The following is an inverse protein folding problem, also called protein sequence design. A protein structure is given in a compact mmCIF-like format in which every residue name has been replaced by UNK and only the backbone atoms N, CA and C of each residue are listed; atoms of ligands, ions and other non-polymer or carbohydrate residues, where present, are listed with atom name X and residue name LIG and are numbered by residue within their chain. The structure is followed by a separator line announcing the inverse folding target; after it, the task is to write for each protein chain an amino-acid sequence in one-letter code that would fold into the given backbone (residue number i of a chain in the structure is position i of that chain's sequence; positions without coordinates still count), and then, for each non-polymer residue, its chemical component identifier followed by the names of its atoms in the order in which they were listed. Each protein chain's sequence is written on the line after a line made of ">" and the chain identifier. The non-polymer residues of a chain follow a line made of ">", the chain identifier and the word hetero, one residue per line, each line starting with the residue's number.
data_IF_516453694046
#
_entry.id   IF_516453694046
#
_cell.length_a   1.000
_cell.length_b   1.000
_cell.length_c   1.000
_cell.angle_alpha   90.00
_cell.angle_beta   90.00
_cell.angle_gamma   90.00
#
_symmetry.space_group_name_H-M   'P 1'
#
loop_
_entity.id
_entity.type
_entity.pdbx_description
1 polymer ?
#
# COMPACT_ATOMS: atom_id res chain seq x y z
N UNK A 1 3.02 -34.38 -7.02
CA UNK A 1 3.47 -33.57 -8.40
C UNK A 1 3.43 -31.66 -8.05
N UNK A 2 5.04 -31.62 -8.27
CA UNK A 2 5.20 -30.03 -7.52
C UNK A 2 4.29 -29.23 -8.59
N UNK A 3 3.28 -28.46 -8.38
CA UNK A 3 2.82 -27.83 -9.10
C UNK A 3 3.47 -26.32 -9.44
N UNK A 4 4.13 -27.11 -11.03
CA UNK A 4 4.72 -26.10 -11.77
C UNK A 4 4.61 -24.63 -11.74
N UNK A 5 3.56 -24.20 -11.85
CA UNK A 5 3.32 -22.42 -11.42
C UNK A 5 3.39 -22.48 -10.33
N UNK A 6 3.42 -23.43 -9.00
CA UNK A 6 4.11 -22.33 -7.50
C UNK A 6 5.82 -22.10 -7.64
N UNK A 7 6.03 -23.61 -8.29
CA UNK A 7 7.67 -23.29 -8.78
C UNK A 7 8.42 -21.94 -8.72
N UNK A 8 7.46 -21.75 -10.39
CA UNK A 8 7.28 -20.75 -11.13
C UNK A 8 7.31 -19.62 -10.53
N UNK A 9 5.99 -19.11 -9.31
CA UNK A 9 6.25 -17.95 -8.69
C UNK A 9 6.93 -17.53 -7.67
N UNK A 10 7.69 -19.10 -6.71
CA UNK A 10 8.28 -19.35 -5.77
C UNK A 10 9.87 -18.61 -6.19
N UNK A 11 10.54 -19.11 -6.83
CA UNK A 11 11.60 -18.56 -7.54
C UNK A 11 11.66 -17.37 -8.16
N UNK A 12 10.66 -16.84 -8.68
CA UNK A 12 10.50 -14.94 -8.80
C UNK A 12 10.73 -14.86 -7.76
N UNK A 13 10.11 -15.02 -6.71
CA UNK A 13 9.62 -14.30 -5.30
C UNK A 13 10.81 -14.31 -4.49
N UNK A 14 11.56 -15.55 -5.15
CA UNK A 14 12.66 -15.34 -4.39
C UNK A 14 14.25 -14.85 -4.76
N UNK A 15 14.16 -14.48 -5.86
CA UNK A 15 14.92 -13.99 -6.56
C UNK A 15 14.78 -12.44 -6.33
N UNK A 16 13.29 -11.57 -6.48
CA UNK A 16 13.11 -10.39 -6.40
C UNK A 16 13.39 -10.07 -4.70
N UNK A 17 12.92 -11.06 -3.86
CA UNK A 17 13.75 -10.54 -2.23
C UNK A 17 15.45 -10.82 -2.51
N UNK A 18 15.62 -11.25 -3.00
CA UNK A 18 17.03 -11.06 -3.02
C UNK A 18 17.68 -9.39 -3.26
N UNK A 19 17.01 -8.63 -3.71
CA UNK A 19 17.23 -7.23 -4.03
C UNK A 19 16.64 -6.38 -2.88
N UNK A 20 17.60 -5.83 -2.20
CA UNK A 20 17.33 -4.55 -1.18
C UNK A 20 16.42 -3.96 -1.55
N UNK A 21 15.54 -3.34 -1.70
CA UNK A 21 14.43 -1.99 -1.89
C UNK A 21 13.81 -1.46 -0.70
N UNK A 22 14.00 -1.50 0.39
CA UNK A 22 13.37 -1.02 1.61
C UNK A 22 13.90 0.76 1.15
N UNK A 23 11.94 1.14 0.98
CA UNK A 23 11.97 2.44 0.87
C UNK A 23 12.59 3.58 2.10
N UNK A 24 13.24 4.52 2.42
CA UNK A 24 13.24 5.64 3.38
C UNK A 24 12.93 6.96 3.22
N UNK A 25 11.54 6.79 4.63
CA UNK A 25 11.03 8.15 4.35
C UNK A 25 11.67 9.68 4.49
N UNK A 26 12.89 9.06 5.14
CA UNK A 26 13.55 10.50 5.39
C UNK A 26 14.36 11.30 3.93
N UNK A 27 14.44 10.21 2.95
CA UNK A 27 14.92 10.76 1.17
C UNK A 27 13.98 11.76 0.92
N UNK A 28 13.98 12.55 0.29
CA UNK A 28 13.34 13.82 -0.37
C UNK A 28 13.54 13.54 -2.32
N UNK A 29 14.08 11.89 -2.43
CA UNK A 29 13.81 11.61 -3.75
C UNK A 29 13.34 10.67 -4.02
N UNK A 30 12.73 10.48 -5.31
CA UNK A 30 11.74 9.55 -5.83
C UNK A 30 13.13 8.39 -7.00
N UNK A 31 13.56 7.33 -6.71
CA UNK A 31 13.31 6.17 -5.48
C UNK A 31 13.59 6.55 -4.25
N UNK A 32 13.47 6.53 -3.27
CA UNK A 32 13.79 7.32 -2.18
C UNK A 32 14.92 6.21 -1.49
N UNK A 33 15.38 5.12 -2.09
CA UNK A 33 16.38 4.16 -2.20
C UNK A 33 17.28 3.63 -3.42
N UNK A 34 18.29 3.18 -3.68
CA UNK A 34 18.94 2.95 -5.07
C UNK A 34 18.71 1.31 -5.00
N UNK A 35 18.27 0.73 -4.35
CA UNK A 35 17.45 -0.61 -4.16
C UNK A 35 16.24 -0.46 -4.84
N UNK A 36 15.68 0.10 -5.33
CA UNK A 36 13.88 0.07 -6.21
C UNK A 36 14.74 0.50 -7.29
N UNK A 37 15.86 1.34 -7.59
CA UNK A 37 15.79 0.94 -9.10
C UNK A 37 16.79 0.12 -9.69
N UNK A 38 17.66 -0.57 -8.79
CA UNK A 38 18.08 -1.61 -9.26
C UNK A 38 17.10 -3.05 -9.23
N UNK A 39 15.84 -2.86 -8.79
CA UNK A 39 14.71 -4.20 -8.64
C UNK A 39 14.43 -3.52 -10.25
N UNK A 40 13.68 -2.43 -10.27
CA UNK A 40 13.32 -2.10 -11.93
C UNK A 40 14.18 -2.39 -12.72
N UNK A 41 15.61 -2.40 -13.05
CA UNK A 41 16.47 -2.86 -13.85
C UNK A 41 15.80 -4.21 -14.10
N UNK A 42 16.00 -4.71 -13.15
CA UNK A 42 16.21 -6.86 -13.23
C UNK A 42 14.83 -6.44 -14.27
N UNK A 43 13.36 -6.38 -13.18
CA UNK A 43 12.65 -6.97 -14.20
C UNK A 43 12.77 -5.87 -15.07
N UNK A 44 12.91 -5.29 -15.64
CA UNK A 44 12.94 -4.39 -17.28
C UNK A 44 13.78 -5.44 -18.08
N UNK A 45 14.88 -6.24 -17.74
CA UNK A 45 15.46 -6.97 -18.57
C UNK A 45 15.06 -8.14 -18.97
N UNK A 46 14.16 -8.34 -17.58
CA UNK A 46 13.25 -9.58 -17.62
C UNK A 46 12.25 -9.52 -18.57
N UNK A 47 11.43 -8.88 -18.93
CA UNK A 47 10.54 -8.19 -19.81
C UNK A 47 10.94 -7.95 -21.46
N UNK A 48 12.09 -7.49 -21.37
CA UNK A 48 12.72 -7.54 -22.30
C UNK A 48 13.07 -9.13 -23.01
N UNK A 49 13.32 -9.80 -21.95
CA UNK A 49 13.81 -10.71 -22.71
C UNK A 49 12.61 -11.90 -23.11
N UNK A 50 11.36 -11.77 -22.28
CA UNK A 50 10.45 -12.01 -22.27
C UNK A 50 9.73 -11.31 -23.94
N UNK A 51 9.80 -10.39 -24.00
CA UNK A 51 9.58 -9.62 -25.66
C UNK A 51 8.33 -9.31 -25.44
N UNK A 52 8.03 -8.35 -24.53
CA UNK A 52 6.89 -7.44 -23.81
C UNK A 52 7.22 -5.96 -25.16
N UNK A 53 6.18 -5.42 -25.35
CA UNK A 53 6.38 -4.05 -25.69
C UNK A 53 6.35 -3.28 -24.83
N UNK A 54 6.70 -1.46 -25.75
CA UNK A 54 6.83 -0.25 -24.33
C UNK A 54 6.92 -0.56 -23.52
N UNK A 55 8.12 -1.27 -23.03
CA UNK A 55 8.88 -1.43 -21.89
C UNK A 55 9.62 0.36 -21.77
N UNK A 56 8.57 0.68 -20.76
CA UNK A 56 9.80 2.20 -20.45
C UNK A 56 10.29 2.25 -18.62
N UNK A 57 11.34 2.60 -18.86
CA UNK A 57 11.74 3.04 -17.39
C UNK A 57 12.31 4.34 -17.30
N UNK A 58 11.62 5.01 -16.10
CA UNK A 58 12.00 6.35 -15.94
C UNK A 58 12.84 6.75 -15.41
N UNK A 59 13.21 7.90 -15.02
CA UNK A 59 14.25 8.86 -13.88
C UNK A 59 13.44 8.23 -12.70
N UNK A 60 11.87 8.30 -12.39
CA UNK A 60 11.59 8.32 -10.90
C UNK A 60 11.64 6.54 -10.53
N UNK A 61 11.73 4.99 -11.68
CA UNK A 61 12.23 3.99 -11.57
C UNK A 61 10.35 3.67 -11.69
N UNK A 62 9.87 4.22 -12.14
CA UNK A 62 8.66 3.58 -12.61
C UNK A 62 8.93 2.77 -14.26
N UNK A 63 8.55 1.44 -13.57
CA UNK A 63 8.93 0.42 -15.14
C UNK A 63 7.53 0.36 -15.25
N UNK A 64 7.14 0.92 -16.91
CA UNK A 64 6.11 0.31 -17.80
C UNK A 64 6.31 -0.58 -18.96
N UNK A 65 5.51 -1.79 -19.23
CA UNK A 65 5.67 -2.45 -20.03
C UNK A 65 4.18 -2.92 -20.83
N UNK A 66 3.89 -3.33 -22.02
CA UNK A 66 2.75 -3.70 -22.73
C UNK A 66 3.01 -4.95 -22.84
N UNK A 67 1.92 -6.11 -22.38
CA UNK A 67 1.71 -7.42 -23.12
C UNK A 67 0.47 -7.15 -24.01
N UNK A 68 1.11 -7.67 -25.22
CA UNK A 68 0.01 -6.96 -26.56
C UNK A 68 -1.31 -8.09 -26.06
N UNK A 69 -2.56 -7.90 -26.69
CA UNK A 69 -3.75 -8.71 -26.35
C UNK A 69 -4.03 -9.10 -27.52
N UNK A 70 -5.14 -9.90 -27.45
CA UNK A 70 -5.15 -11.05 -28.57
C UNK A 70 -6.49 -10.54 -29.32
N UNK A 71 -7.38 -9.13 -28.70
CA UNK A 71 -8.60 -9.21 -29.28
C UNK A 71 -8.57 -7.65 -29.09
N UNK A 72 -8.42 -7.08 -30.70
CA UNK A 72 -8.32 -5.24 -30.82
C UNK A 72 -9.08 -4.19 -29.98
N UNK A 73 -10.44 -5.41 -30.26
CA UNK A 73 -11.38 -4.16 -29.13
C UNK A 73 -11.56 -4.52 -28.28
N UNK A 74 -11.33 -5.34 -27.45
CA UNK A 74 -10.83 -5.26 -26.06
C UNK A 74 -10.34 -4.46 -25.12
N UNK A 75 -11.00 -3.84 -24.20
CA UNK A 75 -10.10 -2.95 -22.86
C UNK A 75 -8.87 -3.43 -23.03
N UNK A 76 -7.90 -2.33 -22.90
CA UNK A 76 -6.88 -2.15 -22.35
C UNK A 76 -7.19 -2.18 -20.92
N UNK A 77 -5.91 -2.75 -19.95
CA UNK A 77 -6.34 -2.84 -18.42
C UNK A 77 -4.84 -3.17 -17.54
N UNK A 78 -4.78 -2.54 -16.44
CA UNK A 78 -3.56 -2.11 -15.84
C UNK A 78 -3.23 -3.15 -14.82
N UNK A 79 -2.22 -3.67 -13.99
CA UNK A 79 -1.60 -3.64 -13.34
C UNK A 79 -0.62 -2.91 -12.97
N UNK A 80 -0.72 -2.79 -11.42
CA UNK A 80 0.33 -2.02 -10.70
C UNK A 80 0.93 -2.92 -9.57
N UNK A 81 2.07 -3.09 -9.51
CA UNK A 81 2.93 -3.62 -8.02
C UNK A 81 3.88 -2.28 -7.25
N UNK A 82 4.10 -2.54 -6.44
CA UNK A 82 5.14 -1.57 -5.74
C UNK A 82 6.47 -2.44 -5.60
N UNK A 83 7.71 -1.60 -6.05
CA UNK A 83 8.99 -2.07 -5.58
C UNK A 83 9.65 -1.74 -4.24
N UNK A 84 8.98 -0.98 -3.66
CA UNK A 84 9.83 -0.75 -2.13
C UNK A 84 9.30 -2.19 -1.56
N UNK A 85 9.56 -2.26 0.02
CA UNK A 85 9.24 -2.53 1.10
C UNK A 85 9.46 -1.73 2.42
N UNK A 86 8.47 -2.13 3.09
CA UNK A 86 8.26 -1.05 4.65
C UNK A 86 9.50 -0.75 5.33
N UNK A 87 10.26 0.27 5.97
CA UNK A 87 10.89 -0.05 6.63
C UNK A 87 10.17 0.25 8.47
N UNK A 88 10.31 -0.80 9.16
CA UNK A 88 9.81 -1.05 10.42
C UNK A 88 10.91 -0.79 11.29
N UNK A 89 12.11 -0.58 10.87
CA UNK A 89 13.27 -0.73 11.71
C UNK A 89 13.68 -2.47 11.78
N UNK A 90 13.42 -3.48 11.16
CA UNK A 90 14.09 -4.73 10.54
C UNK A 90 15.31 -4.44 9.29
N UNK A 91 16.05 -5.66 9.83
CA UNK A 91 17.31 -5.71 8.88
C UNK A 91 16.53 -5.61 7.01
N UNK A 92 16.77 -4.52 6.35
CA UNK A 92 16.64 -4.84 4.76
C UNK A 92 16.98 -5.97 3.70
N UNK A 93 17.27 -6.80 4.40
CA UNK A 93 18.27 -8.19 3.98
C UNK A 93 16.95 -9.24 4.51
N UNK A 94 16.31 -9.53 3.50
CA UNK A 94 15.67 -10.12 3.42
C UNK A 94 16.38 -11.92 3.23
N UNK A 95 15.84 -12.73 4.08
CA UNK A 95 16.49 -14.38 4.04
C UNK A 95 15.41 -15.31 3.88
N UNK A 96 14.46 -15.42 3.07
CA UNK A 96 13.31 -15.94 2.81
C UNK A 96 13.24 -17.92 2.90
N UNK A 97 12.63 -18.32 3.67
CA UNK A 97 12.42 -19.95 3.91
C UNK A 97 10.84 -20.62 3.21
N UNK A 98 10.94 -21.92 2.81
CA UNK A 98 10.11 -22.66 2.57
C UNK A 98 9.79 -23.44 3.76
N UNK A 99 8.79 -23.67 4.21
CA UNK A 99 8.27 -24.72 5.62
C UNK A 99 7.09 -25.10 5.18
N UNK A 100 6.82 -26.41 5.60
CA UNK A 100 5.48 -26.63 5.82
C UNK A 100 4.69 -26.75 7.34
N UNK A 101 3.68 -26.01 7.45
CA UNK A 101 3.30 -25.91 8.75
C UNK A 101 2.68 -27.08 9.54
N UNK A 102 3.40 -27.08 10.33
CA UNK A 102 2.38 -28.41 11.25
C UNK A 102 1.46 -28.43 12.24
N UNK A 103 1.14 -27.39 12.74
CA UNK A 103 0.12 -27.00 13.23
C UNK A 103 0.90 -26.26 14.69
N UNK A 104 1.63 -26.10 15.04
CA UNK A 104 2.78 -25.70 16.44
C UNK A 104 3.18 -24.55 15.90
N UNK A 105 4.02 -24.11 17.26
CA UNK A 105 4.83 -22.72 16.63
C UNK A 105 6.14 -23.85 15.80
N UNK A 106 6.66 -22.40 15.24
CA UNK A 106 7.51 -22.45 14.13
C UNK A 106 8.70 -21.51 14.47
N UNK A 107 10.07 -22.64 14.96
CA UNK A 107 11.33 -21.74 14.87
C UNK A 107 11.64 -21.06 13.38
N UNK A 108 11.95 -19.85 12.92
CA UNK A 108 12.52 -18.95 12.43
C UNK A 108 14.02 -19.09 12.08
N UNK A 109 14.41 -18.44 13.40
CA UNK A 109 15.64 -18.56 13.44
C UNK A 109 16.25 -18.79 14.54
N UNK A 110 17.17 -19.97 14.83
CA UNK A 110 17.57 -20.40 15.68
C UNK A 110 18.68 -19.79 16.59
N UNK A 111 19.23 -19.17 15.55
CA UNK A 111 20.69 -17.82 16.77
C UNK A 111 19.97 -17.46 16.94
N UNK A 112 19.11 -16.13 16.87
CA UNK A 112 18.36 -14.69 17.19
C UNK A 112 17.37 -15.68 18.69
N UNK A 113 16.56 -16.52 18.12
CA UNK A 113 15.52 -17.29 19.05
C UNK A 113 14.28 -16.85 18.95
N UNK A 114 14.39 -16.86 17.48
CA UNK A 114 12.83 -16.44 16.54
C UNK A 114 11.57 -16.99 16.66
N UNK A 115 10.84 -17.12 16.81
CA UNK A 115 9.90 -18.13 16.81
C UNK A 115 8.20 -17.26 16.28
N UNK A 116 7.37 -17.80 15.46
CA UNK A 116 6.03 -17.74 15.18
C UNK A 116 5.55 -18.62 16.03
N UNK A 117 4.76 -17.90 16.78
CA UNK A 117 4.11 -18.13 17.99
C UNK A 117 2.44 -18.39 17.47
N UNK A 118 1.98 -19.61 17.48
CA UNK A 118 0.76 -19.75 17.07
C UNK A 118 -0.48 -19.36 18.12
N UNK A 119 -0.15 -19.21 19.41
CA UNK A 119 -0.91 -18.44 20.28
C UNK A 119 -0.94 -16.76 20.18
N UNK A 120 -0.18 -16.44 19.61
CA UNK A 120 0.16 -14.95 19.29
C UNK A 120 -0.36 -14.65 17.89
N UNK A 121 -0.14 -15.80 17.20
CA UNK A 121 -0.20 -15.61 15.49
C UNK A 121 -1.33 -16.66 14.93
N UNK A 122 -2.69 -16.52 15.29
CA UNK A 122 -3.73 -17.43 15.39
C UNK A 122 -4.07 -17.49 13.91
N UNK A 123 -3.92 -16.52 13.11
CA UNK A 123 -4.42 -16.45 11.43
C UNK A 123 -3.53 -17.64 10.42
N UNK A 124 -2.33 -18.11 11.09
CA UNK A 124 -1.57 -19.02 10.94
C UNK A 124 -2.49 -20.65 10.67
N UNK A 125 -3.26 -20.76 11.72
CA UNK A 125 -3.60 -22.13 11.72
C UNK A 125 -4.46 -22.90 10.39
N UNK A 126 -5.45 -22.01 9.51
CA UNK A 126 -6.23 -22.76 8.89
C UNK A 126 -5.04 -23.33 7.64
N UNK A 127 -3.99 -23.21 7.53
CA UNK A 127 -2.62 -23.59 6.75
C UNK A 127 -2.13 -24.30 7.32
N UNK A 128 -2.62 -25.37 8.35
CA UNK A 128 -1.96 -26.92 8.88
C UNK A 128 -2.07 -27.45 7.73
N UNK A 129 -0.39 -28.44 7.61
CA UNK A 129 -0.21 -29.22 6.45
C UNK A 129 -0.01 -28.55 4.89
N UNK A 130 -0.09 -27.31 5.16
CA UNK A 130 0.06 -26.45 3.68
C UNK A 130 1.50 -25.95 3.98
N UNK A 131 2.11 -25.54 2.85
CA UNK A 131 3.56 -25.23 2.39
C UNK A 131 3.57 -23.50 2.53
N UNK A 132 4.53 -22.67 3.27
CA UNK A 132 4.14 -21.51 3.22
C UNK A 132 5.45 -20.92 3.03
N UNK A 133 5.56 -19.64 2.72
CA UNK A 133 7.18 -18.68 2.82
C UNK A 133 7.06 -17.98 3.99
N UNK A 134 8.21 -17.90 4.46
CA UNK A 134 8.12 -17.23 5.68
C UNK A 134 9.90 -16.51 5.37
N UNK A 135 9.83 -15.33 6.41
CA UNK A 135 10.84 -14.85 6.59
C UNK A 135 11.91 -15.42 7.42
N UNK A 136 13.39 -14.97 8.16
CA UNK A 136 14.47 -15.86 9.28
C UNK A 136 13.34 -15.08 10.35
N UNK A 137 13.01 -13.98 10.11
CA UNK A 137 12.34 -13.24 11.13
C UNK A 137 13.25 -11.74 11.81
N UNK A 138 14.86 -11.76 11.08
CA UNK A 138 15.44 -10.16 11.10
C UNK A 138 14.61 -9.60 10.17
N UNK A 139 13.79 -9.77 8.98
CA UNK A 139 13.64 -8.92 8.40
C UNK A 139 11.55 -8.80 8.54
N UNK A 140 11.20 -8.14 7.46
CA UNK A 140 9.69 -9.04 7.07
C UNK A 140 9.93 -10.18 5.68
N UNK A 141 9.00 -10.51 5.35
CA UNK A 141 9.31 -10.82 4.44
C UNK A 141 9.15 -10.28 3.47
N UNK A 142 8.70 -9.05 2.89
CA UNK A 142 8.02 -8.59 1.43
C UNK A 142 7.11 -8.84 0.18
N UNK A 143 6.20 -9.86 1.00
CA UNK A 143 5.82 -10.46 0.11
C UNK A 143 4.31 -8.88 -0.14
N UNK A 144 4.61 -8.29 0.44
CA UNK A 144 4.53 -6.85 0.35
C UNK A 144 5.71 -6.17 -0.02
N UNK A 145 5.94 -5.66 -1.16
CA UNK A 145 4.44 -5.86 -2.42
C UNK A 145 5.42 -7.11 -3.70
N UNK A 146 6.59 -7.59 -3.31
CA UNK A 146 7.14 -8.53 -3.94
C UNK A 146 6.64 -9.92 -4.92
N UNK A 147 5.36 -10.29 -3.50
CA UNK A 147 4.53 -11.48 -4.38
C UNK A 147 3.60 -10.80 -5.61
N UNK A 148 3.13 -9.56 -5.57
CA UNK A 148 2.76 -8.90 -6.53
C UNK A 148 3.73 -8.92 -7.75
N UNK A 149 4.78 -7.72 -7.58
CA UNK A 149 5.75 -8.67 -8.80
C UNK A 149 5.90 -9.99 -9.31
N UNK A 150 6.08 -10.77 -8.26
CA UNK A 150 6.21 -12.28 -8.87
C UNK A 150 4.85 -12.94 -9.84
N UNK A 151 3.74 -12.54 -9.25
CA UNK A 151 2.48 -12.62 -10.05
C UNK A 151 2.33 -11.91 -11.50
N UNK A 152 2.67 -10.76 -11.47
CA UNK A 152 2.89 -10.04 -12.33
C UNK A 152 3.44 -10.56 -13.95
N UNK A 153 4.83 -10.97 -13.02
CA UNK A 153 6.18 -11.61 -14.09
C UNK A 153 5.98 -13.13 -14.88
N UNK A 154 5.74 -13.52 -13.40
CA UNK A 154 4.70 -15.22 -14.08
C UNK A 154 3.71 -14.82 -14.97
N UNK A 155 2.67 -13.81 -14.92
CA UNK A 155 1.52 -13.89 -16.10
C UNK A 155 2.28 -13.45 -17.49
N UNK A 156 3.10 -12.45 -17.24
CA UNK A 156 4.00 -12.12 -18.52
C UNK A 156 4.31 -13.13 -19.08
N UNK A 157 5.16 -14.46 -18.73
CA UNK A 157 5.96 -14.83 -19.06
C UNK A 157 4.90 -16.63 -19.47
N UNK A 158 3.83 -16.41 -18.89
CA UNK A 158 2.67 -17.36 -19.09
C UNK A 158 1.63 -17.13 -20.22
N UNK A 159 1.31 -16.04 -20.42
CA UNK A 159 0.57 -14.65 -21.42
C UNK A 159 1.15 -14.19 -22.73
N UNK A 160 2.17 -14.38 -22.67
CA UNK A 160 3.28 -13.55 -23.91
C UNK A 160 3.11 -15.02 -25.28
N UNK A 161 2.60 -16.03 -25.19
CA UNK A 161 2.86 -16.84 -26.41
C UNK A 161 1.22 -17.57 -26.26
N UNK A 162 0.65 -17.06 -25.98
CA UNK A 162 -0.93 -17.42 -25.22
C UNK A 162 -1.69 -17.29 -26.21
N UNK A 163 -2.47 -17.89 -27.06
CA UNK A 163 -3.86 -17.45 -27.84
C UNK A 163 -4.92 -17.07 -26.89
N UNK A 164 -5.06 -17.19 -25.83
CA UNK A 164 -6.24 -16.80 -24.77
C UNK A 164 -6.91 -15.45 -25.04
N UNK A 165 -8.33 -15.23 -25.13
CA UNK A 165 -8.36 -14.06 -25.40
C UNK A 165 -8.41 -12.96 -24.23
N UNK A 166 -7.66 -11.81 -24.54
CA UNK A 166 -7.40 -10.59 -23.33
C UNK A 166 -7.21 -9.46 -24.58
N UNK A 167 -7.41 -8.44 -23.96
CA UNK A 167 -7.19 -7.05 -24.43
C UNK A 167 -5.68 -7.29 -24.15
N UNK A 168 -5.18 -5.66 -24.69
CA UNK A 168 -3.81 -5.33 -24.08
C UNK A 168 -3.57 -5.03 -22.32
N UNK A 169 -2.67 -5.67 -22.19
CA UNK A 169 -2.29 -5.01 -20.54
C UNK A 169 -0.95 -5.00 -20.29
N UNK A 170 -1.12 -3.98 -19.77
CA UNK A 170 0.22 -2.78 -18.99
C UNK A 170 0.48 -3.23 -17.42
N UNK A 171 1.34 -3.47 -17.71
CA UNK A 171 2.34 -3.65 -16.17
C UNK A 171 2.74 -2.45 -15.89
N UNK A 172 2.38 -2.22 -14.83
CA UNK A 172 3.11 -0.94 -13.60
C UNK A 172 4.14 -1.36 -12.71
N UNK A 173 5.16 -1.08 -12.38
CA UNK A 173 6.11 -1.39 -11.30
C UNK A 173 6.72 -0.35 -10.76
N UNK A 174 5.91 0.65 -9.08
CA UNK A 174 6.35 1.49 -8.85
C UNK A 174 7.33 1.71 -7.84
N UNK A 175 7.59 3.18 -7.12
CA UNK A 175 8.51 2.99 -6.06
C UNK A 175 7.56 3.86 -4.93
N UNK A 176 8.25 3.70 -3.80
CA UNK A 176 7.93 4.13 -3.05
C UNK A 176 6.25 4.57 -2.22
N UNK A 177 6.00 3.24 -2.52
CA UNK A 177 4.38 3.17 -1.59
C UNK A 177 4.25 3.49 -0.37
N UNK A 178 5.10 2.09 0.48
CA UNK A 178 5.61 2.74 1.65
C UNK A 178 5.01 4.12 2.48
N UNK A 179 5.48 5.09 1.90
CA UNK A 179 6.23 6.16 1.98
C UNK A 179 5.48 7.05 1.91
N UNK A 180 4.18 6.74 1.22
CA UNK A 180 3.26 8.01 0.95
C UNK A 180 3.07 8.07 -0.57
N UNK A 181 2.92 6.44 -1.39
CA UNK A 181 2.03 6.32 -2.58
C UNK A 181 3.34 7.75 -4.17
N UNK A 182 4.34 7.53 -3.35
CA UNK A 182 5.25 8.58 -4.24
C UNK A 182 4.75 8.47 -5.61
N UNK A 183 5.45 7.20 -6.11
CA UNK A 183 5.63 6.98 -7.14
C UNK A 183 4.42 6.77 -8.14
N UNK A 184 3.50 6.18 -7.68
CA UNK A 184 1.87 6.35 -8.16
C UNK A 184 1.98 7.59 -8.19
N UNK A 185 1.49 8.60 -7.67
CA UNK A 185 1.24 9.89 -7.40
C UNK A 185 2.36 10.67 -8.65
N UNK A 186 3.24 10.38 -8.74
CA UNK A 186 4.13 10.87 -10.24
C UNK A 186 3.88 10.44 -11.49
N UNK A 187 3.41 9.48 -11.83
CA UNK A 187 3.56 8.40 -12.72
C UNK A 187 2.79 8.93 -13.87
N UNK A 188 3.73 8.65 -15.25
CA UNK A 188 2.91 9.64 -16.35
C UNK A 188 1.81 8.21 -16.62
N UNK A 189 0.67 9.18 -17.30
CA UNK A 189 -0.82 8.49 -17.29
C UNK A 189 -0.46 8.47 -18.74
N UNK A 190 0.20 8.98 -19.33
CA UNK A 190 0.39 8.57 -21.02
C UNK A 190 1.27 7.47 -21.25
N UNK A 191 2.03 6.75 -20.01
CA UNK A 191 2.29 5.80 -20.59
C UNK A 191 1.38 4.34 -20.08
N UNK A 192 0.65 4.79 -19.24
CA UNK A 192 -0.67 3.91 -18.72
C UNK A 192 -2.09 4.03 -19.25
N UNK A 193 -2.29 4.09 -20.45
CA UNK A 193 -3.53 4.38 -20.82
C UNK A 193 -4.64 2.82 -20.75
N UNK A 194 -5.31 3.30 -19.88
CA UNK A 194 -5.61 1.95 -19.18
C UNK A 194 -7.18 2.08 -19.33
N UNK A 195 -8.25 1.55 -19.24
CA UNK A 195 -9.95 1.91 -18.91
C UNK A 195 -9.58 1.50 -17.52
N UNK A 196 -9.07 0.84 -16.77
CA UNK A 196 -8.96 0.48 -15.00
C UNK A 196 -7.71 -0.06 -14.99
N UNK A 197 -7.39 -0.10 -13.71
CA UNK A 197 -6.33 -1.11 -13.32
C UNK A 197 -6.97 -2.15 -11.89
N UNK A 198 -5.76 -2.36 -11.49
CA UNK A 198 -5.52 -3.26 -10.22
C UNK A 198 -4.51 -3.39 -9.65
N UNK A 199 -4.52 -3.13 -7.98
CA UNK A 199 -3.33 -3.45 -7.68
C UNK A 199 -3.17 -4.74 -6.76
N UNK A 200 -2.60 -5.67 -6.48
CA UNK A 200 -2.58 -6.98 -5.72
C UNK A 200 -1.73 -6.88 -4.93
N UNK A 201 -2.62 -6.06 -3.49
CA UNK A 201 -2.05 -5.06 -2.14
C UNK A 201 -3.03 -5.29 -1.12
N UNK A 202 -3.32 -6.50 -1.24
CA UNK A 202 -4.11 -6.80 0.17
C UNK A 202 -3.43 -7.97 0.87
N UNK A 203 -4.28 -8.56 2.31
CA UNK A 203 -3.66 -9.47 2.83
C UNK A 203 -4.64 -10.78 2.02
N UNK A 204 -5.36 -11.68 3.41
CA UNK A 204 -5.85 -12.46 3.33
C UNK A 204 -6.61 -13.01 1.90
N UNK A 205 -6.29 -14.20 1.23
CA UNK A 205 -7.48 -15.02 0.27
C UNK A 205 -8.80 -14.46 -0.04
N UNK A 206 -9.31 -14.12 -0.75
CA UNK A 206 -10.40 -13.57 -1.09
C UNK A 206 -10.60 -11.92 -0.57
N UNK A 207 -9.64 -10.86 -0.20
CA UNK A 207 -9.95 -9.55 0.18
C UNK A 207 -10.07 -9.21 -1.28
N UNK A 208 -11.14 -8.29 -1.21
CA UNK A 208 -11.25 -7.26 -2.36
C UNK A 208 -11.60 -5.33 -1.78
N UNK A 209 -10.73 -4.61 -1.71
CA UNK A 209 -10.84 -3.23 -1.77
C UNK A 209 -10.72 -2.22 -2.79
N UNK A 210 -12.23 -1.96 -2.58
CA UNK A 210 -12.33 -1.04 -3.07
C UNK A 210 -12.69 0.83 -2.53
N UNK A 211 -12.73 0.35 -1.41
CA UNK A 211 -13.19 1.59 -0.33
C UNK A 211 -11.57 1.68 0.62
N UNK A 212 -11.22 2.70 0.21
CA UNK A 212 -9.81 3.39 0.95
C UNK A 212 -10.21 4.65 1.96
N UNK A 213 -9.58 5.14 2.97
CA UNK A 213 -10.27 6.33 3.53
C UNK A 213 -9.22 7.55 2.34
N UNK A 214 -10.02 8.62 2.74
CA UNK A 214 -9.54 9.87 2.31
C UNK A 214 -8.34 10.05 3.17
N UNK A 215 -7.15 10.83 2.92
CA UNK A 215 -6.38 11.05 4.31
C UNK A 215 -5.33 12.75 4.10
N UNK A 216 -5.25 13.27 4.72
CA UNK A 216 -4.37 14.03 4.78
C UNK A 216 -4.23 14.43 6.25
N UNK A 217 -2.65 14.90 5.96
CA UNK A 217 -1.63 15.31 6.53
C UNK A 217 -1.53 17.31 7.13
N UNK A 218 -1.38 17.35 8.50
CA UNK A 218 -1.85 18.58 8.86
C UNK A 218 -0.17 18.67 9.86
N UNK A 219 0.13 19.90 9.12
CA UNK A 219 1.43 20.62 9.68
C UNK A 219 1.28 21.91 10.94
N UNK A 220 1.23 21.74 11.89
CA UNK A 220 1.05 23.40 12.68
C UNK A 220 2.23 23.71 13.46
N UNK A 221 3.15 24.61 12.80
CA UNK A 221 4.46 25.51 13.29
C UNK A 221 3.62 26.64 13.73
N UNK A 222 4.23 26.21 15.82
CA UNK A 222 4.50 27.93 16.60
C UNK A 222 5.10 27.82 17.14
N UNK A 223 5.16 29.46 17.31
CA UNK A 223 6.41 30.42 17.45
C UNK A 223 5.88 31.27 18.34
N UNK A 224 6.26 30.60 19.59
CA UNK A 224 5.94 31.64 20.93
C UNK A 224 6.80 32.70 21.12
N UNK A 225 6.77 33.54 22.31
CA UNK A 225 7.53 34.62 22.67
C UNK A 225 8.83 34.53 23.96
N UNK A 226 10.02 34.66 23.58
CA UNK A 226 10.51 33.91 25.21
C UNK A 226 11.29 35.17 26.23
N UNK A 227 10.80 34.65 27.22
CA UNK A 227 11.94 35.65 28.35
C UNK A 227 11.93 35.00 29.43
N UNK A 228 12.95 35.55 29.86
CA UNK A 228 13.38 34.72 31.07
C UNK A 228 12.76 35.24 32.30
N UNK A 229 12.73 33.74 32.90
CA UNK A 229 11.94 33.46 34.13
C UNK A 229 11.57 34.71 35.27
N UNK A 230 12.42 35.62 35.52
CA UNK A 230 12.84 36.80 36.56
C UNK A 230 11.54 37.95 35.66
N UNK A 231 11.37 37.74 34.38
CA UNK A 231 10.21 38.94 33.59
C UNK A 231 9.09 38.47 33.02
N UNK A 232 8.99 37.06 33.05
CA UNK A 232 8.50 36.05 31.73
C UNK A 232 6.93 36.19 32.57
N UNK A 233 6.48 36.67 33.61
CA UNK A 233 5.02 37.17 33.79
C UNK A 233 4.39 38.42 32.45
N UNK A 234 3.52 38.04 32.03
CA UNK A 234 2.52 38.38 30.95
C UNK A 234 3.50 39.09 29.62
N UNK A 235 4.81 38.23 29.49
CA UNK A 235 5.89 38.34 28.21
C UNK A 235 5.78 36.95 27.70
N UNK A 236 6.18 36.14 28.77
CA UNK A 236 6.68 34.44 27.70
C UNK A 236 5.06 34.00 27.04
N UNK A 237 5.24 33.81 26.40
CA UNK A 237 4.13 32.54 25.44
C UNK A 237 5.13 31.25 25.26
N UNK A 238 4.41 30.44 26.15
CA UNK A 238 5.51 29.12 25.68
C UNK A 238 4.72 28.37 25.16
N UNK A 239 5.59 28.18 23.53
CA UNK A 239 4.54 27.32 22.38
C UNK A 239 4.33 25.61 22.79
N UNK A 240 5.04 25.13 23.40
CA UNK A 240 4.73 24.03 23.99
C UNK A 240 3.43 23.77 24.55
N UNK A 241 2.62 24.58 25.26
CA UNK A 241 1.51 24.52 26.23
C UNK A 241 0.49 25.05 25.03
N UNK A 242 0.95 25.73 24.15
CA UNK A 242 -0.02 26.31 22.86
C UNK A 242 -0.45 24.75 22.27
N UNK A 243 0.75 24.22 21.82
CA UNK A 243 0.36 22.47 21.16
C UNK A 243 -0.60 21.97 21.77
N UNK A 244 -0.05 21.71 23.49
CA UNK A 244 -0.56 20.86 23.73
C UNK A 244 -2.38 21.19 23.90
N UNK A 245 -2.94 22.85 24.17
CA UNK A 245 -3.83 23.24 24.08
C UNK A 245 -4.48 22.83 22.69
N UNK A 246 -3.90 22.80 21.49
CA UNK A 246 -4.58 21.96 20.12
C UNK A 246 -4.54 21.13 20.54
N UNK A 247 -3.47 20.06 20.98
CA UNK A 247 -3.90 18.56 21.41
C UNK A 247 -5.04 17.98 21.78
N UNK A 248 -5.14 19.02 23.31
CA UNK A 248 -6.52 18.97 23.89
C UNK A 248 -7.92 19.01 23.50
N UNK A 249 -8.01 19.69 22.24
CA UNK A 249 -8.93 20.07 21.50
C UNK A 249 -9.78 18.76 20.65
N UNK A 250 -9.08 18.01 20.29
CA UNK A 250 -9.43 16.35 19.67
C UNK A 250 -9.56 15.80 20.26
N UNK A 251 -11.24 15.22 19.95
CA UNK A 251 -11.84 13.93 20.79
C UNK A 251 -10.80 13.04 21.28
N UNK A 252 -10.50 12.76 22.17
CA UNK A 252 -9.80 11.53 22.00
C UNK A 252 -10.59 9.86 22.09
N UNK A 253 -11.46 9.82 22.14
CA UNK A 253 -12.33 8.92 21.30
C UNK A 253 -12.34 8.45 19.83
N UNK A 254 -11.92 9.65 19.22
CA UNK A 254 -11.72 9.49 17.68
C UNK A 254 -10.33 9.34 17.41
N UNK A 255 -9.61 8.53 17.78
CA UNK A 255 -8.03 8.16 17.43
C UNK A 255 -7.68 6.73 16.87
N UNK A 256 -7.31 6.74 16.36
CA UNK A 256 -6.48 5.24 15.54
C UNK A 256 -6.77 3.69 16.74
N UNK A 257 -6.78 3.95 17.60
CA UNK A 257 -6.54 2.90 18.95
C UNK A 257 -7.95 2.92 19.37
N UNK A 258 -9.37 4.05 18.67
CA UNK A 258 -10.31 3.76 19.97
C UNK A 258 -11.15 3.71 18.77
N UNK A 259 -11.03 3.99 17.36
CA UNK A 259 -11.90 3.63 16.07
C UNK A 259 -11.86 2.30 15.31
N UNK A 260 -12.81 1.46 14.64
CA UNK A 260 -12.92 0.63 13.94
C UNK A 260 -13.04 0.77 12.31
N UNK A 261 -13.31 -0.15 11.36
CA UNK A 261 -14.15 -0.12 10.68
C UNK A 261 -13.99 1.31 9.68
N UNK A 262 -15.21 2.05 9.23
CA UNK A 262 -15.25 3.05 8.37
C UNK A 262 -15.28 3.93 9.55
N UNK A 263 -15.11 3.88 10.57
CA UNK A 263 -14.71 5.27 11.46
C UNK A 263 -13.44 5.84 11.64
N UNK A 264 -13.99 7.56 11.14
CA UNK A 264 -12.40 8.49 10.97
C UNK A 264 -12.12 8.68 11.96
N UNK A 265 -11.13 9.59 11.89
CA UNK A 265 -9.94 9.60 13.34
C UNK A 265 -9.11 10.97 12.65
N UNK A 266 -8.57 11.55 13.96
CA UNK A 266 -7.29 12.49 14.17
C UNK A 266 -6.32 11.57 14.65
N UNK A 267 -5.34 11.58 14.43
CA UNK A 267 -3.73 10.84 14.88
C UNK A 267 -2.94 12.03 14.93
N UNK A 268 -2.12 12.38 16.14
CA UNK A 268 -1.29 13.22 16.41
C UNK A 268 -0.08 12.34 16.49
N UNK A 269 0.23 12.09 15.22
CA UNK A 269 1.33 11.06 15.38
C UNK A 269 3.10 11.85 15.15
N UNK A 270 3.11 12.90 15.64
CA UNK A 270 4.47 14.00 15.88
C UNK A 270 3.52 15.19 16.86
N UNK A 271 4.57 15.57 17.66
CA UNK A 271 4.93 16.85 18.84
C UNK A 271 6.20 17.09 18.98
N UNK A 272 6.94 18.21 18.22
CA UNK A 272 8.16 18.31 19.27
C UNK A 272 8.30 19.61 19.36
N UNK A 273 9.11 20.33 20.52
CA UNK A 273 9.04 21.60 20.67
C UNK A 273 10.41 21.92 21.73
N UNK A 274 10.50 23.37 22.16
CA UNK A 274 11.52 24.01 22.50
C UNK A 274 10.76 25.32 22.99
N UNK A 275 11.75 25.96 23.65
CA UNK A 275 11.14 27.34 24.79
C UNK A 275 10.53 28.41 23.59
N UNK A 276 11.16 28.02 22.91
CA UNK A 276 11.02 29.34 21.13
C UNK A 276 9.70 28.79 20.40
N UNK A 277 9.63 27.38 20.02
CA UNK A 277 9.04 26.93 18.54
C UNK A 277 8.57 25.66 19.39
N UNK A 278 7.39 25.03 18.39
CA UNK A 278 6.74 23.71 18.50
C UNK A 278 6.33 23.57 17.22
N UNK A 279 5.81 22.34 16.67
CA UNK A 279 5.46 21.94 15.93
C UNK A 279 4.91 20.58 15.80
N UNK A 280 3.67 20.19 15.89
CA UNK A 280 2.76 19.28 15.50
C UNK A 280 2.57 18.50 14.61
N UNK A 281 2.58 17.46 14.19
CA UNK A 281 1.83 16.51 12.79
C UNK A 281 0.44 15.46 13.32
N UNK A 282 -0.38 15.71 12.58
CA UNK A 282 -1.63 15.10 12.74
C UNK A 282 -2.14 14.47 11.31
N UNK A 283 -2.14 13.03 11.48
CA UNK A 283 -3.03 12.92 10.20
C UNK A 283 -4.27 12.38 10.52
N UNK A 284 -5.35 12.90 9.50
CA UNK A 284 -6.87 13.17 8.84
C UNK A 284 -6.80 12.07 8.43
N UNK A 285 -8.04 10.76 9.10
CA UNK A 285 -8.59 9.94 8.15
C UNK A 285 -10.21 10.00 7.85
N UNK A 286 -10.70 9.80 6.96
CA UNK A 286 -12.14 8.96 7.08
C UNK A 286 -12.63 8.49 5.67
N UNK A 287 -13.77 7.38 5.79
CA UNK A 287 -14.15 7.01 4.26
C UNK A 287 -14.82 8.06 3.83
N UNK A 288 -15.89 8.38 4.64
CA UNK A 288 -16.79 9.60 4.34
C UNK A 288 -16.11 11.17 3.71
N UNK A 289 -16.53 11.44 2.57
CA UNK A 289 -16.00 12.60 1.89
C UNK A 289 -16.14 13.49 2.44
N UNK A 290 -17.42 13.92 3.07
CA UNK A 290 -17.90 14.96 3.54
C UNK A 290 -17.51 15.06 5.06
N UNK A 291 -17.56 13.64 5.94
CA UNK A 291 -16.70 14.06 7.17
C UNK A 291 -15.75 14.18 7.04
N UNK A 292 -14.36 13.83 6.53
CA UNK A 292 -13.57 14.31 5.78
C UNK A 292 -13.31 15.74 5.77
N UNK A 293 -14.15 16.42 4.85
CA UNK A 293 -13.70 17.90 5.18
C UNK A 293 -14.21 18.67 6.20
N UNK A 294 -15.29 18.09 7.07
CA UNK A 294 -15.72 17.99 8.42
C UNK A 294 -14.60 17.82 9.44
N UNK A 295 -13.92 17.19 9.33
CA UNK A 295 -12.68 16.75 9.93
C UNK A 295 -11.46 17.96 9.17
N UNK A 296 -11.20 18.59 8.57
CA UNK A 296 -9.94 19.39 7.84
C UNK A 296 -10.78 20.81 8.77
N UNK A 297 -12.27 20.72 8.11
CA UNK A 297 -12.45 22.36 8.81
C UNK A 297 -12.21 22.51 10.23
N UNK A 298 -12.74 21.53 10.96
CA UNK A 298 -12.67 21.18 12.78
C UNK A 298 -11.09 22.26 12.76
N UNK A 299 -9.98 21.20 12.35
CA UNK A 299 -8.49 21.70 12.70
C UNK A 299 -8.21 23.21 12.21
N UNK A 300 -8.76 23.78 10.70
CA UNK A 300 -8.86 24.71 11.10
C UNK A 300 -9.26 26.28 11.70
N UNK A 301 -10.55 25.46 12.74
CA UNK A 301 -11.24 26.77 13.25
C UNK A 301 -10.57 26.25 14.64
N UNK A 302 -10.23 25.16 15.47
CA UNK A 302 -9.42 24.69 16.42
C UNK A 302 -8.04 25.60 16.42
N UNK A 303 -7.38 25.92 15.76
CA UNK A 303 -6.19 26.68 15.15
C UNK A 303 -6.80 27.89 15.27
N UNK A 304 -7.39 28.33 14.84
CA UNK A 304 -8.28 30.13 14.94
C UNK A 304 -8.73 30.01 16.39
N UNK A 305 -8.94 29.54 17.17
CA UNK A 305 -9.59 29.85 18.57
C UNK A 305 -8.70 29.96 18.59
N UNK A 306 -7.24 28.92 19.13
CA UNK A 306 -6.29 28.88 19.77
C UNK A 306 -5.41 30.53 19.69
N UNK A 307 -5.14 30.45 18.04
CA UNK A 307 -4.53 31.86 17.73
C UNK A 307 -5.55 33.08 18.89
N UNK A 308 -6.79 33.19 18.53
CA UNK A 308 -7.18 34.51 18.95
C UNK A 308 -7.43 34.48 20.96
N UNK A 309 -6.51 32.64 21.56
CA UNK A 309 -6.70 32.87 23.16
C UNK A 309 -5.16 33.37 22.93
N UNK A 310 -4.11 33.02 22.21
CA UNK A 310 -2.99 33.43 22.66
C UNK A 310 -2.36 34.59 20.79
N UNK A 311 -2.78 35.74 21.21
CA UNK A 311 -2.71 36.51 20.11
C UNK A 311 -0.76 36.98 19.80
N UNK A 312 -0.19 36.80 20.86
CA UNK A 312 1.07 37.19 20.96
C UNK A 312 2.19 35.69 19.97
N UNK A 313 1.33 34.65 20.23
CA UNK A 313 2.16 33.46 19.65
C UNK A 313 1.84 33.77 17.60
N UNK A 314 2.29 33.48 17.08
CA UNK A 314 2.34 32.88 15.54
C UNK A 314 2.42 31.72 15.25
N UNK A 315 1.05 31.50 15.12
CA UNK A 315 0.64 29.74 14.94
C UNK A 315 0.37 29.89 12.57
N UNK A 316 1.11 28.93 12.08
CA UNK A 316 0.93 28.50 10.95
C UNK A 316 0.38 27.23 10.97
N UNK A 317 -0.75 26.78 9.90
CA UNK A 317 -1.02 25.66 9.85
C UNK A 317 -1.56 25.34 8.46
N UNK A 318 -0.95 24.26 7.78
CA UNK A 318 -0.70 23.72 6.59
C UNK A 318 -1.38 22.52 6.66
N UNK A 319 -2.39 22.04 5.68
CA UNK A 319 -3.49 20.99 5.69
C UNK A 319 -3.04 20.08 4.05
N UNK A 320 -2.78 19.12 4.11
CA UNK A 320 -2.17 18.33 2.67
C UNK A 320 -2.78 17.44 2.40
N UNK A 321 -3.75 17.18 1.32
CA UNK A 321 -4.38 16.61 0.94
C UNK A 321 -3.52 15.09 0.59
N UNK A 322 -3.15 13.81 0.93
CA UNK A 322 -2.60 12.91 0.46
C UNK A 322 -3.28 12.05 -0.71
N UNK A 323 -4.25 11.05 -0.26
CA UNK A 323 -5.02 10.49 -1.22
C UNK A 323 -6.91 10.88 -1.11
N UNK A 324 -7.34 10.06 -1.75
CA UNK A 324 -8.88 9.84 -1.91
C UNK A 324 -9.19 8.14 -1.95
N UNK A 325 -10.22 8.13 -1.34
CA UNK A 325 -11.15 6.98 -1.31
C UNK A 325 -11.13 6.24 -2.77
N UNK A 326 -10.63 4.98 -3.18
CA UNK A 326 -11.00 4.61 -4.19
C UNK A 326 -12.52 4.47 -5.03
N UNK A 327 -13.27 4.07 -3.56
CA UNK A 327 -15.20 4.40 -4.28
C UNK A 327 -15.56 5.58 -4.93
N UNK A 328 -14.73 6.78 -4.60
CA UNK A 328 -15.39 7.94 -5.15
C UNK A 328 -14.97 8.13 -6.14
N UNK A 329 -13.96 7.51 -7.23
CA UNK A 329 -13.36 7.38 -8.56
C UNK A 329 -14.42 6.17 -9.24
N UNK A 330 -14.50 5.50 -8.50
CA UNK A 330 -15.76 4.23 -9.22
C UNK A 330 -16.96 5.21 -9.53
N UNK A 331 -17.95 6.05 -8.74
CA UNK A 331 -19.00 6.51 -9.09
C UNK A 331 -20.30 5.20 -9.36
N UNK A 332 -20.72 5.54 -10.69
CA UNK A 332 -21.65 4.59 -10.63
C UNK A 332 -21.55 3.08 -11.50
N UNK A 333 -19.86 3.31 -12.27
CA UNK A 333 -19.16 2.33 -12.99
C UNK A 333 -18.70 1.35 -12.01
N UNK A 334 -19.26 0.16 -11.88
CA UNK A 334 -18.62 -0.70 -10.84
C UNK A 334 -18.18 -1.73 -11.61
N UNK A 335 -17.60 -2.07 -12.86
CA UNK A 335 -17.60 -2.56 -13.74
C UNK A 335 -16.38 -3.34 -13.01
N UNK A 336 -14.94 -3.11 -12.86
CA UNK A 336 -13.70 -3.47 -12.60
C UNK A 336 -13.67 -4.05 -11.08
N UNK A 337 -14.90 -3.77 -10.53
CA UNK A 337 -15.10 -4.77 -8.83
C UNK A 337 -15.87 -5.84 -9.12
N UNK A 338 -16.45 -5.87 -10.18
CA UNK A 338 -17.77 -7.08 -10.62
C UNK A 338 -16.92 -7.49 -11.11
N UNK A 339 -16.17 -7.63 -11.65
CA UNK A 339 -14.90 -8.66 -12.24
C UNK A 339 -14.10 -9.33 -11.28
N UNK A 340 -13.69 -8.50 -10.56
CA UNK A 340 -13.24 -9.48 -9.01
C UNK A 340 -13.47 -10.48 -8.20
N UNK A 341 -15.33 -9.54 -8.01
CA UNK A 341 -16.44 -11.00 -7.65
C UNK A 341 -16.82 -11.96 -8.61
N UNK A 342 -16.96 -11.78 -9.70
CA UNK A 342 -16.86 -12.85 -10.70
C UNK A 342 -15.76 -13.75 -10.86
N UNK A 343 -14.76 -13.59 -11.12
CA UNK A 343 -13.44 -14.60 -11.04
C UNK A 343 -13.21 -14.94 -10.08
N UNK A 344 -13.33 -14.12 -8.62
CA UNK A 344 -13.91 -15.24 -7.41
C UNK A 344 -14.72 -16.20 -7.23
N UNK A 345 -16.07 -16.03 -7.07
CA UNK A 345 -16.92 -16.81 -7.76
C UNK A 345 -16.51 -18.30 -8.48
N UNK A 346 -15.83 -17.82 -9.98
CA UNK A 346 -15.56 -18.85 -10.62
C UNK A 346 -14.54 -19.84 -10.29
N UNK A 347 -13.57 -19.02 -9.24
CA UNK A 347 -12.67 -19.82 -8.24
C UNK A 347 -13.40 -20.78 -7.26
N UNK A 348 -14.62 -20.65 -6.86
CA UNK A 348 -14.98 -20.94 -5.86
C UNK A 348 -14.77 -20.37 -4.42
N UNK A 349 -13.75 -19.19 -4.64
CA UNK A 349 -13.53 -18.49 -3.23
C UNK A 349 -14.00 -17.57 -2.92
N UNK A 350 -15.34 -17.49 -1.97
CA UNK A 350 -15.82 -16.62 -0.76
C UNK A 350 -15.49 -15.05 -0.88
N UNK A 351 -15.83 -14.30 -1.97
CA UNK A 351 -15.24 -12.71 -2.07
C UNK A 351 -15.49 -12.24 -0.25
N UNK A 352 -14.40 -11.54 0.20
CA UNK A 352 -14.96 -10.42 1.30
C UNK A 352 -14.26 -9.14 0.98
N UNK A 353 -15.11 -8.68 0.70
CA UNK A 353 -15.55 -6.86 1.27
C UNK A 353 -14.83 -6.38 2.03
N UNK A 354 -13.59 -5.22 2.18
CA UNK A 354 -13.08 -4.64 3.17
C UNK A 354 -12.79 -3.52 3.03
N UNK A 355 -12.94 -2.41 4.00
CA UNK A 355 -12.85 -1.18 4.02
C UNK A 355 -11.74 -0.48 4.62
N UNK A 356 -10.64 -0.52 3.99
CA UNK A 356 -9.26 -0.61 4.09
C UNK A 356 -8.83 0.67 5.03
N UNK A 357 -8.33 0.58 6.13
CA UNK A 357 -8.26 1.74 6.99
C UNK A 357 -6.55 2.70 6.91
N UNK A 358 -6.30 2.39 5.05
CA UNK A 358 -5.02 3.42 4.90
C UNK A 358 -5.11 3.27 3.19
N UNK A 359 -3.85 3.66 2.49
CA UNK A 359 -4.44 4.29 0.90
C UNK A 359 -3.17 2.63 0.46
N UNK A 360 -3.59 2.01 -0.94
CA UNK A 360 -2.81 2.07 -2.11
C UNK A 360 -2.28 3.10 -3.09
N UNK A 361 -1.33 2.48 -3.49
CA UNK A 361 -1.39 3.03 -5.15
C UNK A 361 -2.32 3.07 -5.94
N UNK A 362 -3.36 2.53 -5.87
CA UNK A 362 -4.85 2.32 -6.02
C UNK A 362 -5.69 3.52 -5.95
N UNK A 363 -5.44 3.71 -4.58
CA UNK A 363 -5.77 5.22 -3.98
C UNK A 363 -5.36 6.21 -4.58
N UNK A 364 -4.18 6.82 -5.33
CA UNK A 364 -3.60 7.57 -5.92
C UNK A 364 -3.95 7.86 -7.56
N UNK A 365 -3.95 6.57 -7.78
CA UNK A 365 -4.13 6.64 -9.47
C UNK A 365 -5.90 6.60 -9.52
N UNK A 366 -6.72 6.00 -8.87
CA UNK A 366 -8.27 6.40 -8.86
C UNK A 366 -7.79 7.47 -8.62
N UNK A 367 -7.80 8.69 -7.96
CA UNK A 367 -7.46 9.89 -7.52
C UNK A 367 -7.40 10.75 -9.12
N UNK A 368 -6.57 10.18 -9.48
CA UNK A 368 -5.93 10.94 -10.83
C UNK A 368 -6.90 10.25 -12.25
N UNK A 369 -7.99 9.55 -11.69
CA UNK A 369 -9.06 9.04 -12.81
C UNK A 369 -8.84 7.53 -13.03
N UNK A 370 -8.07 6.88 -12.88
CA UNK A 370 -7.77 5.59 -13.53
C UNK A 370 -8.59 4.81 -12.15
N UNK A 371 -9.84 4.34 -12.26
CA UNK A 371 -10.06 3.41 -11.23
C UNK A 371 -9.39 2.05 -11.09
N UNK A 372 -8.76 2.26 -9.43
CA UNK A 372 -7.90 1.17 -9.61
C UNK A 372 -8.20 0.11 -7.90
N UNK A 373 -9.20 -0.50 -7.97
CA UNK A 373 -9.09 -1.62 -6.89
C UNK A 373 -8.45 -2.49 -6.88
N UNK A 374 -8.54 -3.23 -5.75
CA UNK A 374 -7.43 -3.97 -5.29
C UNK A 374 -7.57 -5.54 -4.77
N UNK A 375 -6.95 -6.26 -4.44
CA UNK A 375 -7.24 -7.25 -4.31
C UNK A 375 -6.15 -8.00 -3.79
N UNK A 376 -6.25 -9.34 -3.22
CA UNK A 376 -5.46 -10.23 -2.46
C UNK A 376 -3.69 -10.73 -3.05
N UNK A 377 -2.75 -10.71 -2.37
CA UNK A 377 -1.55 -11.21 -2.19
C UNK A 377 -1.50 -12.90 -1.78
N UNK A 378 -2.43 -12.91 -1.15
CA UNK A 378 -2.44 -14.30 -0.06
C UNK A 378 -1.87 -14.06 1.28
N UNK A 379 -1.24 -13.38 1.55
CA UNK A 379 0.13 -13.14 2.49
C UNK A 379 -0.90 -12.82 4.22
N UNK A 380 -0.30 -12.73 4.97
CA UNK A 380 -0.67 -12.46 6.84
C UNK A 380 0.69 -11.76 7.08
N UNK A 381 0.13 -10.68 7.69
CA UNK A 381 1.24 -9.72 8.69
C UNK A 381 1.91 -9.26 8.12
N UNK A 382 1.42 -8.46 7.34
CA UNK A 382 2.27 -7.36 6.95
C UNK A 382 2.83 -6.01 7.64
N UNK A 383 4.14 -5.85 7.06
CA UNK A 383 4.42 -5.13 8.21
C UNK A 383 5.55 -5.54 9.41
N UNK A 384 5.42 -6.40 9.66
CA UNK A 384 5.92 -7.82 10.66
C UNK A 384 7.05 -8.79 10.41
N UNK A 385 7.80 -8.90 11.27
CA UNK A 385 8.80 -10.34 11.22
C UNK A 385 8.24 -11.33 11.14
N UNK A 386 6.81 -11.06 11.35
CA UNK A 386 6.26 -12.74 11.40
C UNK A 386 4.93 -12.89 10.15
N UNK A 387 5.49 -11.71 9.00
CA UNK A 387 4.77 -12.21 7.46
C UNK A 387 5.04 -13.00 6.85
N UNK A 388 4.09 -13.82 6.68
CA UNK A 388 4.08 -15.20 5.91
C UNK A 388 2.99 -15.27 4.59
N UNK A 389 3.29 -15.78 3.46
CA UNK A 389 2.63 -16.64 2.27
C UNK A 389 2.37 -17.62 2.21
N UNK A 390 1.12 -18.31 2.34
CA UNK A 390 0.59 -19.34 2.09
C UNK A 390 1.09 -19.94 0.73
N UNK A 391 1.68 -20.86 0.26
CA UNK A 391 1.59 -20.83 -1.86
C UNK A 391 0.45 -21.36 -2.14
N UNK A 392 -0.44 -22.42 -1.46
CA UNK A 392 -1.62 -22.40 -2.36
C UNK A 392 -2.33 -21.21 -2.36
N UNK A 393 -2.64 -19.91 -1.28
CA UNK A 393 -3.35 -18.71 -1.76
C UNK A 393 -2.37 -17.60 -2.57
N UNK A 394 -0.96 -18.06 -2.50
CA UNK A 394 0.16 -17.05 -4.10
C UNK A 394 -0.58 -17.62 -4.87
N UNK A 395 -0.72 -18.98 -5.13
CA UNK A 395 -1.07 -19.62 -6.48
C UNK A 395 -3.10 -19.19 -7.32
N UNK A 396 -3.34 -19.17 -5.97
CA UNK A 396 -5.19 -18.76 -6.54
C UNK A 396 -4.67 -16.91 -6.62
N UNK A 397 -4.17 -16.26 -6.34
CA UNK A 397 -3.89 -14.90 -6.52
C UNK A 397 -3.64 -14.70 -7.63
N UNK A 398 -2.28 -15.49 -8.04
CA UNK A 398 -2.12 -15.30 -9.40
C UNK A 398 -3.09 -15.80 -10.63
N UNK A 399 -4.04 -16.91 -10.42
CA UNK A 399 -5.15 -17.62 -11.00
C UNK A 399 -5.93 -16.35 -11.42
N UNK A 400 -6.51 -15.77 -9.72
CA UNK A 400 -7.74 -14.12 -10.11
C UNK A 400 -6.73 -13.43 -11.44
N UNK A 401 -5.33 -13.05 -10.89
CA UNK A 401 -5.02 -12.49 -11.82
C UNK A 401 -5.56 -12.76 -13.50
N UNK A 402 -5.02 -13.94 -13.49
CA UNK A 402 -5.45 -14.68 -15.31
C UNK A 402 -6.43 -14.50 -15.42
N UNK A 403 -7.72 -15.15 -14.20
CA UNK A 403 -9.08 -14.83 -14.54
C UNK A 403 -9.45 -13.47 -15.13
N UNK A 404 -8.65 -12.04 -14.04
CA UNK A 404 -9.41 -11.10 -14.71
C UNK A 404 -8.65 -10.59 -15.92
N UNK A 405 -7.64 -11.06 -16.53
CA UNK A 405 -7.35 -10.93 -17.95
C UNK A 405 -8.66 -11.39 -18.96
N UNK A 406 -8.94 -12.41 -18.71
CA UNK A 406 -9.35 -13.24 -19.60
C UNK A 406 -11.51 -12.34 -19.85
N UNK A 407 -10.98 -12.11 -18.24
CA UNK A 407 -13.07 -11.05 -18.45
C UNK A 407 -12.79 -9.88 -18.38
N UNK A 408 -12.06 -9.12 -18.64
CA UNK A 408 -11.83 -8.03 -18.85
C UNK A 408 -12.31 -8.18 -20.34
N UNK A 409 -11.89 -8.87 -20.95
CA UNK A 409 -11.90 -8.96 -22.72
C UNK A 409 -13.24 -9.22 -22.96
N UNK A 410 -14.24 -9.40 -21.90
CA UNK A 410 -15.55 -10.22 -23.13
C UNK A 410 -16.63 -8.42 -23.19
N UNK A 411 -17.42 -8.29 -24.10
CA UNK A 411 -18.39 -7.46 -23.96
C UNK A 411 -18.98 -7.27 -22.52
N UNK A 412 -19.31 -6.04 -22.62
CA UNK A 412 -20.05 -5.75 -20.69
C UNK A 412 -21.75 -5.91 -21.21
N UNK A 413 -22.40 -6.59 -20.30
CA UNK A 413 -22.70 -7.51 -20.40
C UNK A 413 -23.38 -9.05 -21.03
N UNK A 414 -22.81 -9.68 -21.37
CA UNK A 414 -22.66 -11.01 -21.16
C UNK A 414 -22.12 -11.92 -20.27
N UNK A 415 -23.15 -11.57 -19.26
CA UNK A 415 -22.74 -12.66 -17.67
C UNK A 415 -23.69 -13.50 -17.38
#
# INVERSE_FOLDING_TARGET
>A
MTDILAEQLIERFFRYLSVESQSDARSATIPSTPGQRRLAEMLKAELEALGLADIHLDAHSILTARLPGTLPDAPCIGFVAHLDTVDVGLSPEIRPQRMVFGGGDMLLNEKEDIWLRVGEHPEILPYRGQEILVGDGTSVLGADNKAAIAILMTLAARLKDSAAPRGDIILAFVPDEEIGLRGAKVMDLARFPVAFAYTIDCCERGEVVYETFNAASVTIDITGVTAHPMSAKGVLVNPILVATELVGMFDPMQTPERTEGREGYWWCNGISGNQSAAQLQISIRDHDGARFEERKAFVAEAVEAVRQRHPRARIACRIEDSYKNIDAALGNDRHCVELIFEALRRMEIAPRAIAMRGGTDGSALSARGVPTPNYFTGAHNFHSRFEFLPVPAFVDSYRLTEQLCALAARPRGEG
#
